data_IF_938630809656
#
_entry.id   IF_938630809656
#
_cell.length_a   1.000
_cell.length_b   1.000
_cell.length_c   1.000
_cell.angle_alpha   90.00
_cell.angle_beta   90.00
_cell.angle_gamma   90.00
#
_symmetry.space_group_name_H-M   'P 1'
#
loop_
_entity.id
_entity.type
_entity.pdbx_description
1 polymer ?
#
# COMPACT_ATOMS: atom_id res chain seq x y z
N UNK A 1 45.90 34.77 5.34
CA UNK A 1 45.16 33.78 4.08
C UNK A 1 44.84 32.79 4.47
N UNK A 2 43.88 32.28 5.42
CA UNK A 2 43.58 30.90 6.08
C UNK A 2 42.46 30.04 4.71
N UNK A 3 43.13 29.39 4.60
CA UNK A 3 42.44 28.01 3.82
C UNK A 3 41.20 27.52 4.97
N UNK A 4 40.16 27.37 4.11
CA UNK A 4 38.95 27.24 5.02
C UNK A 4 39.03 25.93 4.12
N UNK A 5 39.18 24.39 5.37
CA UNK A 5 39.25 23.02 4.40
C UNK A 5 37.64 22.80 5.12
N UNK A 6 36.12 22.72 4.30
CA UNK A 6 35.34 22.13 4.27
C UNK A 6 35.48 20.85 4.62
N UNK A 7 34.94 19.99 5.56
CA UNK A 7 34.89 18.43 5.35
C UNK A 7 33.57 18.46 4.22
N UNK A 8 33.95 17.60 3.53
CA UNK A 8 32.89 16.69 2.46
C UNK A 8 32.51 15.08 3.88
N UNK A 9 31.25 15.69 3.60
CA UNK A 9 30.83 14.44 4.78
C UNK A 9 30.16 13.44 3.22
N UNK A 10 30.84 12.36 3.65
CA UNK A 10 30.47 11.77 2.73
C UNK A 10 29.35 10.53 3.42
N UNK A 11 28.28 10.63 2.75
CA UNK A 11 26.81 10.03 3.11
C UNK A 11 27.50 8.53 2.64
N UNK A 12 28.05 7.31 3.83
CA UNK A 12 27.81 6.02 3.58
C UNK A 12 25.78 5.81 3.21
N UNK A 13 26.09 5.65 2.05
CA UNK A 13 24.31 4.63 1.93
C UNK A 13 24.98 3.46 1.81
N UNK A 14 24.39 3.30 3.09
CA UNK A 14 23.91 1.30 3.01
C UNK A 14 23.77 0.90 1.75
N UNK A 15 24.70 0.54 0.79
CA UNK A 15 24.14 -0.64 -0.10
C UNK A 15 23.62 -1.58 0.27
N UNK A 16 22.32 -1.52 0.49
CA UNK A 16 21.62 -3.08 0.70
C UNK A 16 21.85 -4.04 -0.43
N UNK A 17 22.10 -5.66 -1.02
CA UNK A 17 22.20 -6.02 -1.58
C UNK A 17 20.73 -6.39 -2.33
N UNK A 18 20.73 -5.83 -3.90
CA UNK A 18 18.99 -6.01 -4.31
C UNK A 18 18.56 -7.08 -4.29
N UNK A 19 17.58 -7.48 -3.80
CA UNK A 19 16.60 -8.70 -3.85
C UNK A 19 16.55 -9.31 -4.91
N UNK A 20 16.77 -10.38 -5.51
CA UNK A 20 16.61 -10.66 -6.82
C UNK A 20 15.56 -11.75 -6.97
N UNK A 21 14.10 -11.63 -7.92
CA UNK A 21 13.21 -12.89 -7.93
C UNK A 21 14.04 -14.17 -8.14
N UNK A 22 13.32 -15.35 -7.71
CA UNK A 22 13.86 -16.33 -7.82
C UNK A 22 12.90 -17.57 -8.59
N UNK A 23 11.60 -16.75 -9.29
CA UNK A 23 11.26 -17.02 -10.48
C UNK A 23 10.29 -16.04 -10.86
N UNK A 24 9.68 -16.28 -12.08
CA UNK A 24 8.53 -15.22 -13.00
C UNK A 24 7.32 -15.12 -12.55
N UNK A 25 7.59 -14.02 -12.24
CA UNK A 25 5.85 -14.01 -11.66
C UNK A 25 4.71 -12.94 -11.98
N UNK A 26 3.60 -12.25 -11.37
CA UNK A 26 3.02 -11.13 -11.76
C UNK A 26 3.88 -10.11 -12.10
N UNK A 27 4.74 -9.32 -11.42
CA UNK A 27 5.68 -8.43 -11.48
C UNK A 27 6.59 -8.36 -12.95
N UNK A 28 7.07 -9.58 -12.62
CA UNK A 28 7.56 -9.42 -14.41
C UNK A 28 6.89 -9.64 -15.17
N UNK A 29 6.13 -10.10 -15.56
CA UNK A 29 4.70 -9.66 -16.27
C UNK A 29 3.88 -8.80 -16.52
N UNK A 30 4.00 -8.25 -15.56
CA UNK A 30 3.10 -6.21 -15.71
C UNK A 30 3.84 -5.47 -15.28
N UNK A 31 5.25 -5.53 -14.86
CA UNK A 31 5.77 -4.63 -14.22
C UNK A 31 5.30 -3.49 -12.60
N UNK A 32 5.52 -1.98 -12.82
CA UNK A 32 4.97 -1.51 -11.92
C UNK A 32 3.21 -1.47 -12.18
N UNK A 33 2.44 -1.51 -11.06
CA UNK A 33 0.87 -0.97 -11.30
C UNK A 33 0.98 0.42 -11.49
N UNK A 34 0.33 0.93 -12.02
CA UNK A 34 0.04 2.37 -12.35
C UNK A 34 -1.38 2.61 -12.25
N UNK A 35 -1.91 3.74 -11.66
CA UNK A 35 -3.64 4.62 -11.74
C UNK A 35 -3.45 5.08 -13.07
N UNK A 36 -4.43 4.98 -13.91
CA UNK A 36 -4.76 5.60 -15.40
C UNK A 36 -6.20 5.71 -15.61
N UNK A 37 -6.47 6.04 -16.93
CA UNK A 37 -7.95 6.26 -17.53
C UNK A 37 -7.89 5.27 -18.86
N UNK A 38 -8.77 4.35 -19.08
CA UNK A 38 -9.34 4.15 -20.09
C UNK A 38 -9.66 4.88 -21.31
N UNK A 39 -9.85 4.54 -22.33
CA UNK A 39 -10.39 5.10 -23.46
C UNK A 39 -11.80 5.90 -23.54
N UNK A 40 -12.17 5.39 -22.53
CA UNK A 40 -13.56 6.23 -22.05
C UNK A 40 -13.39 6.97 -20.66
N UNK A 41 -12.37 7.41 -20.53
CA UNK A 41 -12.28 8.49 -19.27
C UNK A 41 -12.40 7.77 -17.63
N UNK A 42 -12.44 6.35 -17.98
CA UNK A 42 -12.84 5.83 -16.13
C UNK A 42 -11.43 5.62 -15.99
N UNK A 43 -11.44 5.79 -14.79
CA UNK A 43 -10.17 5.09 -13.93
C UNK A 43 -10.17 3.96 -13.72
N UNK A 44 -8.37 3.06 -13.79
CA UNK A 44 -8.09 1.70 -14.04
C UNK A 44 -6.92 1.59 -13.16
N UNK A 45 -6.34 0.67 -13.22
CA UNK A 45 -4.91 0.34 -12.83
C UNK A 45 -4.32 -0.22 -14.11
N UNK A 46 -3.33 -0.21 -14.32
CA UNK A 46 -2.47 -0.74 -15.53
C UNK A 46 -0.89 -1.35 -15.42
N UNK A 47 -0.64 -1.93 -16.23
CA UNK A 47 1.05 -2.50 -15.58
C UNK A 47 1.84 -1.69 -16.88
N UNK A 48 3.01 -1.22 -16.18
CA UNK A 48 4.19 -0.14 -16.67
C UNK A 48 5.23 -1.27 -17.68
N UNK A 49 4.65 -3.00 -17.95
CA UNK A 49 6.14 -3.46 -19.06
C UNK A 49 6.12 -2.75 -20.05
N UNK A 50 5.10 -2.01 -20.80
CA UNK A 50 5.68 -1.52 -22.09
C UNK A 50 5.56 0.26 -21.79
N UNK A 51 6.12 0.66 -20.34
CA UNK A 51 6.11 1.92 -20.38
C UNK A 51 5.34 2.75 -20.95
N UNK A 52 3.78 2.71 -21.19
CA UNK A 52 2.82 3.30 -21.25
C UNK A 52 1.62 3.06 -19.64
N UNK A 53 1.17 4.65 -19.82
CA UNK A 53 0.33 4.11 -18.67
C UNK A 53 -1.13 3.59 -19.53
N UNK A 54 -1.08 4.07 -20.62
CA UNK A 54 -2.50 3.18 -21.36
C UNK A 54 -1.92 2.00 -21.90
N UNK A 55 -1.25 1.40 -20.87
CA UNK A 55 -0.72 -0.34 -20.78
C UNK A 55 -2.07 -1.18 -20.89
N UNK A 56 -1.92 -2.27 -20.51
CA UNK A 56 -2.36 -3.46 -20.47
C UNK A 56 -3.29 -3.21 -19.34
N UNK A 57 -4.77 -3.29 -18.74
CA UNK A 57 -5.42 -3.10 -17.48
C UNK A 57 -5.35 -4.34 -16.59
N UNK A 58 -4.70 -4.45 -15.51
CA UNK A 58 -4.30 -5.42 -15.08
C UNK A 58 -5.24 -5.46 -13.87
N UNK A 59 -5.78 -6.94 -13.28
CA UNK A 59 -6.41 -7.41 -12.09
C UNK A 59 -5.41 -8.15 -11.55
N UNK A 60 -4.89 -8.04 -10.35
CA UNK A 60 -4.54 -9.28 -9.73
C UNK A 60 -5.38 -9.35 -8.62
N UNK A 61 -4.94 -10.82 -8.16
CA UNK A 61 -5.48 -11.18 -6.96
C UNK A 61 -4.90 -12.10 -5.79
N UNK A 62 -5.49 -11.77 -4.67
CA UNK A 62 -4.59 -12.50 -3.56
C UNK A 62 -5.11 -12.53 -2.14
N UNK A 63 -4.38 -12.14 -1.29
CA UNK A 63 -5.15 -12.08 0.10
C UNK A 63 -4.30 -10.93 0.96
N UNK A 64 -5.19 -10.65 1.68
CA UNK A 64 -4.74 -9.78 2.97
C UNK A 64 -4.55 -10.50 4.05
N UNK A 65 -3.24 -10.38 5.14
CA UNK A 65 -3.02 -10.90 6.40
C UNK A 65 -3.79 -10.26 7.27
N UNK A 66 -3.70 -10.80 8.55
CA UNK A 66 -4.70 -10.22 9.60
C UNK A 66 -3.71 -9.65 10.55
N UNK A 67 -3.96 -8.84 11.35
CA UNK A 67 -3.25 -7.40 12.33
C UNK A 67 -1.85 -8.40 12.60
N UNK A 68 -0.62 -7.59 12.71
CA UNK A 68 0.52 -8.11 12.89
C UNK A 68 0.45 -8.02 14.79
N UNK A 69 -0.74 -8.11 15.29
CA UNK A 69 -0.84 -8.23 17.04
C UNK A 69 -0.65 -9.51 17.67
N UNK A 70 -1.51 -10.31 16.83
CA UNK A 70 -1.75 -11.70 16.96
C UNK A 70 -0.46 -12.53 16.53
N UNK A 71 0.16 -13.46 17.81
CA UNK A 71 0.71 -14.35 17.24
C UNK A 71 0.35 -15.38 16.20
N UNK A 72 -0.68 -15.93 16.53
CA UNK A 72 -1.11 -16.71 15.19
C UNK A 72 -1.26 -16.29 14.03
N UNK A 73 -1.62 -15.00 14.10
CA UNK A 73 -1.66 -13.89 12.51
C UNK A 73 -0.06 -14.06 11.97
N UNK A 74 0.74 -13.79 12.88
CA UNK A 74 2.02 -13.03 12.30
C UNK A 74 2.46 -14.67 12.11
N UNK A 75 2.12 -16.04 12.14
CA UNK A 75 2.86 -17.18 11.14
C UNK A 75 2.64 -17.16 9.77
N UNK A 76 1.39 -16.55 9.46
CA UNK A 76 1.57 -16.00 8.22
C UNK A 76 2.65 -14.77 7.54
N UNK A 77 3.45 -14.65 8.79
CA UNK A 77 3.94 -13.29 7.84
C UNK A 77 5.42 -13.65 7.93
N UNK A 78 5.20 -14.65 7.25
CA UNK A 78 6.24 -15.82 7.25
C UNK A 78 6.98 -15.64 5.46
N UNK A 79 8.17 -15.86 5.05
CA UNK A 79 8.35 -16.32 3.53
C UNK A 79 7.68 -17.99 3.26
N UNK A 80 7.64 -18.54 3.82
CA UNK A 80 7.29 -19.98 3.87
C UNK A 80 5.43 -20.41 3.80
N UNK A 81 5.12 -19.53 4.47
CA UNK A 81 3.89 -19.49 4.26
C UNK A 81 3.28 -18.41 3.16
N UNK A 82 3.80 -17.29 2.73
CA UNK A 82 3.75 -16.59 1.54
C UNK A 82 4.01 -17.61 0.22
N UNK A 83 5.08 -18.24 0.50
CA UNK A 83 5.46 -19.38 -0.79
C UNK A 83 4.32 -20.16 -0.87
N UNK A 84 3.71 -20.71 -0.20
CA UNK A 84 2.49 -21.86 0.25
C UNK A 84 1.26 -21.28 -0.23
N UNK A 85 0.76 -20.04 -0.25
CA UNK A 85 -0.09 -19.31 -0.47
C UNK A 85 0.00 -18.80 -2.15
N UNK A 86 1.22 -18.74 -2.78
CA UNK A 86 1.69 -18.65 -3.42
C UNK A 86 1.28 -20.09 -4.73
N UNK A 87 1.79 -20.76 -3.95
CA UNK A 87 1.75 -22.33 -4.86
C UNK A 87 0.44 -23.34 -4.75
N UNK A 88 -0.65 -22.89 -3.71
CA UNK A 88 -1.72 -23.40 -3.60
C UNK A 88 -2.72 -22.47 -3.78
N UNK A 89 -2.41 -21.48 -3.49
CA UNK A 89 -4.16 -20.65 -3.65
C UNK A 89 -3.62 -19.71 -4.97
N UNK A 90 -2.86 -19.70 -6.03
CA UNK A 90 -1.97 -18.73 -6.80
C UNK A 90 -2.39 -17.28 -6.52
N UNK A 91 -1.74 -17.34 -5.91
CA UNK A 91 -1.89 -15.37 -5.20
C UNK A 91 -0.95 -14.34 -5.92
N UNK A 92 -1.47 -13.16 -6.76
CA UNK A 92 -0.42 -12.09 -7.31
C UNK A 92 0.10 -11.35 -6.00
N UNK A 93 -0.50 -11.15 -5.45
CA UNK A 93 -0.63 -10.25 -4.32
C UNK A 93 -0.68 -10.11 -3.13
N UNK A 94 -0.10 -9.84 -1.81
CA UNK A 94 -0.09 -10.17 -0.92
C UNK A 94 -0.43 -8.77 0.29
N UNK A 95 -1.19 -8.39 1.12
CA UNK A 95 -1.05 -7.07 1.88
C UNK A 95 -0.88 -7.29 3.05
N UNK A 96 0.10 -6.50 3.67
CA UNK A 96 0.49 -6.53 4.88
C UNK A 96 -0.04 -5.74 6.28
N UNK A 97 -0.93 -5.79 6.63
CA UNK A 97 -1.96 -5.17 7.59
C UNK A 97 -1.17 -4.99 8.81
N UNK A 98 -0.61 -3.98 9.23
CA UNK A 98 0.78 -3.66 10.16
C UNK A 98 -0.41 -3.00 11.16
N UNK A 99 -0.21 -3.34 12.35
CA UNK A 99 -0.82 -2.45 13.65
C UNK A 99 -0.03 -1.58 13.83
N UNK A 100 -0.61 0.34 13.94
CA UNK A 100 -0.06 0.88 13.92
C UNK A 100 0.13 2.08 15.27
N UNK A 101 -0.45 1.82 16.09
CA UNK A 101 -0.59 2.35 17.17
C UNK A 101 0.16 1.87 17.82
N UNK A 102 -1.00 2.18 19.64
CA UNK A 102 -0.21 1.85 20.96
C UNK A 102 -0.97 0.99 21.39
N UNK A 103 -1.55 -0.10 20.62
CA UNK A 103 -2.38 -1.45 20.83
C UNK A 103 -1.27 -2.32 21.53
N UNK A 104 -2.33 -2.91 22.73
CA UNK A 104 -1.47 -3.80 23.08
C UNK A 104 -2.13 -4.65 24.06
N UNK A 105 -3.67 -4.97 23.50
CA UNK A 105 -4.20 -6.07 23.51
C UNK A 105 -4.47 -7.65 22.92
N UNK A 106 -3.04 -7.28 21.87
CA UNK A 106 -2.61 -8.56 21.45
C UNK A 106 -1.58 -9.13 21.61
N UNK A 107 -0.91 -10.22 21.71
CA UNK A 107 0.31 -10.92 21.96
C UNK A 107 1.94 -9.59 21.26
N UNK A 108 1.62 -9.26 20.36
CA UNK A 108 2.78 -8.11 20.15
C UNK A 108 1.70 -7.07 20.80
N UNK A 109 2.46 -5.59 20.28
CA UNK A 109 2.58 -3.98 20.13
C UNK A 109 3.07 -3.50 19.18
N UNK A 110 1.39 -2.53 18.40
CA UNK A 110 1.33 -1.69 17.87
C UNK A 110 2.82 -0.93 17.31
N UNK A 111 2.91 -0.56 16.63
CA UNK A 111 3.91 0.34 15.80
C UNK A 111 4.63 1.47 17.07
N UNK A 112 3.27 1.96 17.28
CA UNK A 112 3.55 3.20 18.17
C UNK A 112 4.37 2.71 19.57
N UNK A 113 4.48 1.51 20.06
CA UNK A 113 4.45 0.96 21.20
C UNK A 113 6.12 -0.12 20.65
N UNK A 114 5.73 -0.55 19.38
CA UNK A 114 7.24 -1.44 18.98
C UNK A 114 7.46 -1.05 17.73
N UNK A 115 8.31 -0.26 17.21
CA UNK A 115 8.48 0.13 15.91
C UNK A 115 9.26 -0.98 15.14
N UNK A 116 10.32 -1.73 16.19
CA UNK A 116 11.27 -2.69 15.71
C UNK A 116 10.68 -3.55 15.26
N UNK A 117 9.82 -4.54 16.24
CA UNK A 117 9.47 -5.81 15.60
C UNK A 117 8.48 -5.45 14.74
N UNK A 118 7.40 -4.35 14.37
CA UNK A 118 6.45 -4.62 13.62
C UNK A 118 6.97 -3.96 11.96
N UNK A 119 8.35 -3.22 12.12
CA UNK A 119 9.28 -2.82 10.66
C UNK A 119 9.70 -4.41 10.49
N UNK A 120 10.21 -5.24 11.15
CA UNK A 120 10.53 -6.62 11.28
C UNK A 120 9.53 -7.80 10.58
N UNK A 121 8.74 -7.70 11.21
CA UNK A 121 7.13 -8.39 10.29
C UNK A 121 6.76 -7.76 8.71
N UNK A 122 7.09 -6.45 8.66
CA UNK A 122 6.98 -5.82 7.45
C UNK A 122 7.78 -6.19 6.25
N UNK A 123 8.96 -5.99 7.05
CA UNK A 123 10.65 -6.22 5.92
C UNK A 123 10.05 -7.81 5.62
N UNK A 124 9.75 -8.94 6.31
CA UNK A 124 9.96 -9.90 5.95
C UNK A 124 8.72 -10.82 5.20
N UNK A 125 7.41 -10.17 4.97
CA UNK A 125 6.74 -10.12 3.69
C UNK A 125 7.08 -9.36 2.62
N UNK A 126 7.49 -7.81 2.80
CA UNK A 126 8.18 -7.24 1.69
C UNK A 126 9.37 -8.37 0.98
N UNK A 127 10.62 -8.66 1.04
CA UNK A 127 11.01 -8.79 1.47
C UNK A 127 10.83 -10.62 0.53
N UNK A 128 9.84 -11.24 1.04
CA UNK A 128 9.78 -12.31 0.50
C UNK A 128 8.95 -11.89 -1.06
N UNK A 129 7.79 -11.48 -1.10
CA UNK A 129 6.99 -10.86 -1.96
C UNK A 129 7.91 -10.69 -3.13
N UNK A 130 8.95 -9.69 -2.97
CA UNK A 130 9.52 -9.17 -4.08
C UNK A 130 10.38 -10.44 -4.77
N UNK A 131 11.30 -11.39 -3.57
CA UNK A 131 11.65 -12.39 -3.78
C UNK A 131 10.83 -14.22 -5.13
N UNK A 132 9.89 -13.53 -4.54
CA UNK A 132 8.75 -14.66 -4.83
C UNK A 132 7.82 -13.63 -6.39
N UNK A 133 8.44 -12.66 -6.81
CA UNK A 133 7.89 -12.32 -7.91
C UNK A 133 6.65 -11.77 -7.93
N UNK A 134 5.86 -11.38 -6.54
CA UNK A 134 4.25 -10.74 -5.92
C UNK A 134 4.51 -9.55 -5.94
N UNK A 135 3.49 -8.97 -6.16
CA UNK A 135 3.13 -7.31 -5.73
C UNK A 135 2.76 -7.75 -3.86
N UNK A 136 3.01 -6.80 -3.25
CA UNK A 136 3.03 -6.07 -2.07
C UNK A 136 2.04 -4.84 -1.58
N UNK A 137 1.43 -5.24 -0.61
CA UNK A 137 1.13 -3.58 -0.37
C UNK A 137 1.02 -3.76 1.18
N UNK A 138 2.12 -2.09 1.32
CA UNK A 138 2.95 -1.91 2.78
C UNK A 138 1.51 -1.12 3.41
N UNK A 139 0.64 -1.68 4.09
CA UNK A 139 -0.41 -1.33 4.88
C UNK A 139 -0.34 -0.46 6.16
N UNK A 140 -0.43 0.84 6.33
CA UNK A 140 -0.44 1.54 8.06
C UNK A 140 -2.15 1.45 8.37
N UNK A 141 -2.28 0.04 8.85
CA UNK A 141 -3.27 -0.57 9.29
C UNK A 141 -4.31 0.34 10.24
N UNK A 142 -4.73 1.39 9.93
CA UNK A 142 -4.82 2.55 11.07
C UNK A 142 -6.42 2.98 10.92
N UNK A 143 -7.36 3.16 11.78
CA UNK A 143 -8.68 3.86 11.78
C UNK A 143 -8.60 5.09 11.63
N UNK A 144 -7.40 5.66 12.04
CA UNK A 144 -7.36 6.72 12.83
C UNK A 144 -6.03 7.52 12.53
N UNK A 145 -5.46 7.30 11.43
CA UNK A 145 -3.62 7.24 10.75
C UNK A 145 -3.89 8.74 10.77
N UNK A 146 -4.88 10.10 10.81
CA UNK A 146 -4.17 11.24 10.31
C UNK A 146 -4.02 11.57 12.07
N UNK A 147 -4.25 10.49 12.51
CA UNK A 147 -3.80 11.23 14.76
C UNK A 147 -2.25 10.71 14.53
N UNK A 148 -1.44 10.32 13.84
CA UNK A 148 -0.60 9.34 13.79
C UNK A 148 0.72 9.99 12.48
N UNK A 149 0.78 11.08 12.32
CA UNK A 149 0.98 11.90 10.94
C UNK A 149 2.59 11.32 11.12
N UNK A 150 2.88 11.69 12.50
CA UNK A 150 4.76 11.59 12.79
C UNK A 150 5.03 10.45 12.59
N UNK A 151 4.79 9.41 12.97
CA UNK A 151 5.14 7.70 13.31
C UNK A 151 4.96 7.47 11.77
N UNK A 152 3.49 7.51 10.93
CA UNK A 152 3.75 7.58 9.52
C UNK A 152 4.38 7.81 8.31
N UNK A 153 5.13 9.32 9.03
CA UNK A 153 5.92 9.96 7.74
C UNK A 153 7.18 9.30 8.31
N UNK A 154 7.69 9.26 9.13
CA UNK A 154 8.82 7.86 9.49
C UNK A 154 8.56 6.45 9.02
N UNK A 155 7.87 6.14 9.14
CA UNK A 155 7.44 4.65 8.67
C UNK A 155 8.02 4.48 7.18
N UNK A 156 6.93 5.37 6.48
CA UNK A 156 6.79 5.23 4.98
C UNK A 156 8.32 5.77 4.16
N UNK A 157 8.75 6.97 4.85
CA UNK A 157 10.46 7.27 4.64
C UNK A 157 11.48 6.14 4.31
N UNK A 158 11.30 5.14 5.30
CA UNK A 158 12.19 3.74 5.29
C UNK A 158 11.62 2.84 4.65
N UNK A 159 10.09 2.58 4.59
CA UNK A 159 9.94 1.77 3.66
C UNK A 159 10.06 2.27 2.16
N UNK A 160 9.95 3.29 1.46
CA UNK A 160 10.04 4.14 0.21
C UNK A 160 11.78 4.44 0.22
N UNK A 161 12.33 4.49 0.97
CA UNK A 161 14.12 4.49 0.74
C UNK A 161 14.81 3.18 0.45
N UNK A 162 13.89 1.97 1.49
CA UNK A 162 14.10 0.91 1.29
C UNK A 162 14.16 -0.17 0.03
N UNK A 163 12.37 0.02 -0.26
CA UNK A 163 11.91 -0.93 -0.99
C UNK A 163 11.17 -0.14 -2.05
N UNK A 164 11.29 1.39 -2.19
CA UNK A 164 10.41 1.95 -3.36
C UNK A 164 11.02 1.75 -5.02
N UNK A 165 12.63 1.22 -4.97
CA UNK A 165 12.98 1.09 -6.49
C UNK A 165 12.30 -0.48 -6.74
N UNK A 166 11.70 -1.29 -6.22
CA UNK A 166 10.94 -2.79 -6.44
C UNK A 166 9.57 -2.14 -7.20
N UNK A 167 8.93 -2.76 -8.30
CA UNK A 167 7.83 -2.59 -9.08
C UNK A 167 6.99 -3.47 -8.25
N UNK A 168 7.01 -4.00 -7.26
CA UNK A 168 6.51 -5.06 -6.60
C UNK A 168 5.46 -3.84 -5.18
N UNK A 169 6.32 -3.11 -4.75
CA UNK A 169 5.61 -2.46 -3.72
C UNK A 169 4.77 -1.36 -3.93
N UNK A 170 3.55 -1.30 -3.22
CA UNK A 170 2.21 -0.54 -3.45
C UNK A 170 2.22 0.28 -1.76
N UNK A 171 2.24 0.93 -1.74
CA UNK A 171 1.94 1.65 -0.31
C UNK A 171 0.10 2.15 -0.32
N UNK A 172 0.05 1.81 0.71
CA UNK A 172 -1.54 2.00 1.34
C UNK A 172 -1.25 2.82 2.90
N UNK A 173 -1.95 4.07 2.81
CA UNK A 173 -1.12 5.07 3.33
C UNK A 173 -2.21 5.42 4.59
N UNK A 174 -3.72 4.52 4.57
CA UNK A 174 -4.45 5.08 5.59
C UNK A 174 -5.99 3.58 5.19
N UNK A 175 -5.87 2.84 6.13
CA UNK A 175 -6.81 1.86 5.89
C UNK A 175 -8.11 1.91 7.08
N UNK A 176 -8.90 2.11 6.21
CA UNK A 176 -10.98 2.43 7.36
C UNK A 176 -11.01 3.94 7.59
N UNK A 177 -10.16 4.68 7.25
CA UNK A 177 -10.63 5.96 7.79
C UNK A 177 -12.52 5.80 8.42
N UNK A 178 -12.75 6.33 9.45
CA UNK A 178 -13.76 6.27 9.83
C UNK A 178 -14.78 7.42 9.34
N UNK A 179 -16.20 7.50 9.94
CA UNK A 179 -17.40 8.49 9.52
C UNK A 179 -16.14 9.78 9.88
N UNK A 180 -15.22 10.39 9.15
CA UNK A 180 -14.73 11.53 9.42
C UNK A 180 -15.01 12.65 7.64
N UNK A 181 -14.25 13.81 8.13
CA UNK A 181 -14.28 14.62 6.92
C UNK A 181 -13.32 14.10 5.55
N UNK A 182 -13.45 13.91 4.20
CA UNK A 182 -12.61 13.87 3.62
C UNK A 182 -11.25 14.79 3.24
N UNK A 183 -11.49 15.73 3.62
CA UNK A 183 -10.39 17.06 4.01
C UNK A 183 -9.63 16.22 5.12
N UNK A 184 -9.42 16.00 5.74
CA UNK A 184 -8.81 15.82 7.19
C UNK A 184 -8.24 14.23 6.51
N UNK A 185 -8.96 13.60 6.15
CA UNK A 185 -8.08 12.07 5.17
C UNK A 185 -7.11 12.79 4.26
N UNK A 186 -7.40 13.53 2.92
CA UNK A 186 -6.80 14.35 2.07
C UNK A 186 -5.51 14.99 2.91
N UNK A 187 -5.85 15.45 3.48
CA UNK A 187 -4.73 16.21 4.48
C UNK A 187 -3.60 15.39 5.06
N UNK A 188 -3.95 14.66 5.51
CA UNK A 188 -2.83 13.51 6.07
C UNK A 188 -2.32 12.55 4.69
N UNK A 189 -3.09 12.16 4.17
CA UNK A 189 -2.61 11.84 2.46
C UNK A 189 -1.81 12.86 1.88
N UNK A 190 -1.77 14.29 1.69
CA UNK A 190 -0.88 14.72 1.28
C UNK A 190 0.55 14.60 1.56
N UNK A 191 0.45 14.66 3.21
CA UNK A 191 1.68 14.69 3.96
C UNK A 191 2.43 13.46 4.05
N UNK A 192 1.97 12.44 3.47
CA UNK A 192 2.81 10.85 3.36
C UNK A 192 3.25 10.83 2.11
N UNK A 193 1.88 11.27 0.71
CA UNK A 193 2.32 10.93 -0.82
C UNK A 193 4.13 11.72 -0.94
N UNK A 194 3.74 12.59 -0.35
CA UNK A 194 5.18 13.72 -0.18
C UNK A 194 6.69 13.17 -0.03
N UNK A 195 6.33 12.36 1.20
CA UNK A 195 7.19 11.89 1.78
C UNK A 195 7.73 9.99 0.87
N UNK A 196 6.58 9.82 0.71
CA UNK A 196 7.10 8.77 -0.24
C UNK A 196 8.20 9.28 -2.08
N UNK A 197 7.56 10.24 -2.20
CA UNK A 197 7.29 10.82 -3.54
C UNK A 197 8.82 10.93 -3.68
N UNK A 198 9.24 11.34 -2.51
CA UNK A 198 11.02 11.32 -2.43
C UNK A 198 12.20 10.43 -2.95
N UNK A 199 11.17 9.28 -2.75
CA UNK A 199 12.37 7.85 -2.86
C UNK A 199 11.46 7.02 -3.76
N UNK A 200 10.55 7.34 -4.53
CA UNK A 200 9.47 6.12 -5.25
C UNK A 200 8.37 6.55 -5.72
N UNK A 201 8.14 6.29 -6.81
CA UNK A 201 7.26 6.32 -8.15
C UNK A 201 6.10 5.16 -7.86
N UNK A 202 6.14 4.47 -7.22
CA UNK A 202 5.02 3.21 -6.57
C UNK A 202 3.91 3.68 -6.72
N UNK A 203 2.45 2.71 -7.13
CA UNK A 203 0.98 3.49 -6.82
C UNK A 203 0.71 3.32 -5.18
N UNK A 204 0.59 4.25 -4.80
CA UNK A 204 -0.25 4.98 -3.77
C UNK A 204 -1.93 4.43 -3.39
N UNK A 205 -2.16 3.87 -2.12
CA UNK A 205 -3.30 3.62 -2.14
C UNK A 205 -4.06 4.90 -0.84
N UNK A 206 -4.68 5.61 -1.56
CA UNK A 206 -5.03 6.29 -0.13
C UNK A 206 -6.59 5.65 0.26
N UNK A 207 -7.25 5.21 1.18
CA UNK A 207 -8.05 5.49 2.06
C UNK A 207 -8.66 6.33 2.02
N UNK A 208 -10.18 5.91 1.78
CA UNK A 208 -11.68 7.13 2.51
C UNK A 208 -12.70 6.76 3.99
N UNK A 209 -13.30 7.64 3.40
CA UNK A 209 -14.49 7.80 4.80
C UNK A 209 -14.97 6.55 4.57
N UNK A 210 -15.81 6.87 5.93
CA UNK A 210 -16.93 5.21 5.95
C UNK A 210 -16.31 3.98 5.67
N UNK A 211 -15.21 3.42 6.30
CA UNK A 211 -14.34 1.97 5.86
C UNK A 211 -13.73 1.90 4.48
N UNK A 212 -13.66 3.13 3.94
CA UNK A 212 -13.17 2.89 2.73
C UNK A 212 -14.11 2.15 1.63
N UNK A 213 -15.16 3.20 2.00
CA UNK A 213 -16.70 2.99 0.85
C UNK A 213 -17.02 4.26 0.24
N UNK A 214 -16.17 5.22 0.62
CA UNK A 214 -16.91 6.20 -0.15
C UNK A 214 -15.42 6.86 -1.39
N UNK A 215 -15.03 6.12 -1.97
CA UNK A 215 -13.79 6.66 -2.65
C UNK A 215 -14.47 7.90 -4.03
N UNK A 216 -15.63 7.96 -3.62
CA UNK A 216 -16.20 9.06 -4.76
C UNK A 216 -16.47 10.29 -3.82
N UNK A 217 -16.00 10.51 -2.64
CA UNK A 217 -15.74 11.65 -1.85
C UNK A 217 -14.44 12.15 -2.54
N UNK A 218 -13.87 11.87 -2.92
CA UNK A 218 -12.35 12.62 -3.73
C UNK A 218 -12.37 12.79 -4.79
N UNK A 219 -13.58 12.94 -5.43
CA UNK A 219 -13.89 13.71 -6.82
C UNK A 219 -14.27 15.16 -6.93
N UNK A 220 -13.12 15.62 -7.98
CA UNK A 220 -12.88 17.17 -7.81
C UNK A 220 -11.85 17.94 -7.07
N UNK A 221 -11.52 17.07 -5.88
CA UNK A 221 -10.99 16.91 -4.83
C UNK A 221 -9.73 16.08 -4.41
N UNK A 222 -9.00 15.89 -5.13
CA UNK A 222 -8.17 14.77 -5.00
C UNK A 222 -6.99 14.86 -4.40
N UNK A 223 -6.40 13.82 -4.01
CA UNK A 223 -4.96 13.83 -3.12
C UNK A 223 -3.97 14.08 -4.42
N UNK A 224 -3.06 15.08 -4.00
CA UNK A 224 -2.25 15.66 -4.78
C UNK A 224 -0.88 14.89 -5.06
N UNK A 225 -0.02 14.52 -6.44
CA UNK A 225 0.46 13.77 -6.77
C UNK A 225 0.45 12.77 -7.98
N UNK A 226 1.20 12.05 -8.20
CA UNK A 226 0.75 11.21 -9.08
C UNK A 226 0.66 9.60 -8.64
N UNK A 227 0.55 8.45 -9.63
CA UNK A 227 0.11 6.97 -9.58
C UNK A 227 -0.35 7.00 -7.86
N UNK A 228 -1.97 7.38 -8.19
CA UNK A 228 -2.58 7.38 -6.96
C UNK A 228 -3.90 6.97 -6.89
N UNK A 229 -4.36 5.82 -6.36
CA UNK A 229 -5.78 4.90 -6.76
C UNK A 229 -6.16 4.80 -5.19
N UNK A 230 -7.83 5.05 -5.10
CA UNK A 230 -8.40 5.29 -4.16
C UNK A 230 -8.70 3.60 -3.34
N UNK A 231 -8.53 2.94 -2.29
CA UNK A 231 -9.63 2.12 -1.51
C UNK A 231 -10.81 2.10 -1.71
N UNK A 232 -11.60 0.48 -2.09
CA UNK A 232 -12.96 0.48 -1.87
C UNK A 232 -12.56 -0.78 -1.26
N UNK A 233 -13.15 -1.29 0.32
CA UNK A 233 -13.28 -2.45 0.75
C UNK A 233 -14.92 -2.85 1.40
N UNK A 234 -14.86 -4.32 0.41
CA UNK A 234 -16.20 -4.71 0.11
C UNK A 234 -16.33 -6.12 1.08
N UNK A 235 -17.93 -6.36 1.46
CA UNK A 235 -17.82 -7.45 1.96
C UNK A 235 -19.49 -7.69 1.70
N UNK A 236 -19.33 -9.24 1.21
CA UNK A 236 -20.38 -9.86 0.47
C UNK A 236 -21.34 -9.89 1.17
N UNK A 237 -21.65 -10.15 2.59
CA UNK A 237 -22.67 -10.40 3.34
C UNK A 237 -23.35 -9.08 3.80
N UNK A 238 -22.46 -7.77 3.56
CA UNK A 238 -23.16 -6.61 4.34
C UNK A 238 -23.45 -5.55 3.22
N UNK A 239 -23.00 -5.61 1.83
CA UNK A 239 -22.58 -4.58 1.13
C UNK A 239 -23.10 -5.13 -0.10
N UNK A 240 -23.57 -4.19 -1.27
CA UNK A 240 -24.15 -4.06 -2.51
C UNK A 240 -23.48 -3.84 -3.83
N UNK A 241 -23.39 -3.84 -5.08
CA UNK A 241 -23.51 -3.27 -5.81
C UNK A 241 -24.13 -2.18 -5.73
N UNK A 242 -25.27 -1.93 -5.55
CA UNK A 242 -26.03 -0.49 -5.64
C UNK A 242 -25.91 0.32 -4.64
N UNK A 243 -25.95 -0.10 -3.20
CA UNK A 243 -25.20 0.64 -2.31
C UNK A 243 -23.79 1.42 -2.17
N UNK A 244 -22.81 0.39 -1.41
CA UNK A 244 -21.15 0.55 -1.55
C UNK A 244 -20.23 0.76 -2.91
N UNK A 245 -20.80 -0.55 -3.81
CA UNK A 245 -20.27 -0.25 -4.92
C UNK A 245 -20.24 0.67 -5.70
N UNK A 246 -22.02 1.14 -5.44
CA UNK A 246 -21.90 2.37 -6.47
C UNK A 246 -21.45 3.65 -6.59
N UNK A 247 -20.76 3.76 -5.13
CA UNK A 247 -19.67 4.78 -4.87
C UNK A 247 -18.17 4.37 -5.68
N UNK A 248 -17.80 3.52 -5.87
CA UNK A 248 -17.04 2.65 -6.53
C UNK A 248 -16.87 3.39 -7.84
N UNK A 249 -18.39 2.74 -8.78
CA UNK A 249 -18.27 3.09 -10.04
C UNK A 249 -18.59 4.13 -10.10
N UNK A 250 -19.14 5.31 -9.25
CA UNK A 250 -19.17 6.95 -9.12
C UNK A 250 -17.60 7.30 -9.27
N UNK A 251 -17.07 7.23 -8.77
CA UNK A 251 -15.54 7.77 -8.76
C UNK A 251 -14.68 6.85 -10.34
N UNK A 252 -14.90 5.88 -10.51
CA UNK A 252 -13.95 5.51 -11.77
C UNK A 252 -14.82 5.80 -12.77
N UNK A 253 -16.27 6.23 -12.88
CA UNK A 253 -16.60 6.82 -14.16
C UNK A 253 -16.01 8.22 -14.08
N UNK A 254 -16.08 8.94 -12.81
CA UNK A 254 -15.10 10.23 -12.48
C UNK A 254 -13.37 10.28 -13.36
N UNK A 255 -13.24 9.40 -13.22
CA UNK A 255 -11.76 8.76 -13.75
C UNK A 255 -10.95 8.88 -12.80
N UNK A 256 -11.13 8.09 -11.43
CA UNK A 256 -10.54 7.65 -10.47
C UNK A 256 -10.39 6.38 -10.12
N UNK A 257 -9.37 5.95 -10.38
CA UNK A 257 -8.41 4.77 -10.28
C UNK A 257 -8.57 4.11 -8.65
N UNK A 258 -9.40 3.31 -8.58
CA UNK A 258 -9.93 2.28 -7.42
C UNK A 258 -9.59 1.30 -7.62
N UNK A 259 -8.86 0.49 -6.32
CA UNK A 259 -8.48 -0.79 -5.82
C UNK A 259 -9.30 -1.35 -4.30
N UNK A 260 -9.59 -2.56 -4.99
CA UNK A 260 -9.94 -3.59 -4.06
C UNK A 260 -9.06 -3.87 -2.77
N UNK A 261 -8.76 -3.08 -1.54
CA UNK A 261 -7.25 -3.44 -0.78
C UNK A 261 -7.50 -4.57 0.37
N UNK A 262 -8.81 -4.65 0.29
CA UNK A 262 -9.56 -5.68 1.49
C UNK A 262 -10.91 -6.11 0.57
N UNK A 263 -11.14 -7.16 1.25
CA UNK A 263 -13.17 -7.69 0.26
C UNK A 263 -12.67 -9.32 1.30
N UNK A 264 -13.92 -9.31 1.51
CA UNK A 264 -14.58 -10.57 2.35
C UNK A 264 -15.89 -10.85 1.35
N UNK A 265 -16.18 -12.42 2.09
CA UNK A 265 -17.58 -12.96 1.71
C UNK A 265 -18.82 -12.98 2.93
N UNK A 266 -18.33 -12.56 4.10
CA UNK A 266 -18.98 -12.04 5.36
C UNK A 266 -18.15 -11.27 6.16
N UNK A 267 -18.79 -10.97 7.40
CA UNK A 267 -18.45 -9.51 8.45
C UNK A 267 -17.58 -10.68 9.13
#
# INVERSE_FOLDING_TARGET
MKKLVLPLLLSATALFAAITPTRVGPVSQYGQLVAGKNSSGKGQIYGSCDGVVTGKEVQVRGMSLYWSLLSKATDFWSEAAISTMIKDMKIQIIRAAMATGNEDWGEYKGYGSDPSTQKQFMKTVVEAAIKHDIYVIIDWHSHDAHNQVSSAKSFFQEMARDYGQYDNVIFEIYNEPLQIDWSVVKNYANQIVSVIREYSDNLILVGDPSWDQRPDMAIGNEVSGQNIAYTFHYYAGSHSTSGEGANALKAMNAGLSVFVSEWGTGN
#
